data_IF_610787390501
#
_entry.id   IF_610787390501
#
_cell.length_a   1.000
_cell.length_b   1.000
_cell.length_c   1.000
_cell.angle_alpha   90.00
_cell.angle_beta   90.00
_cell.angle_gamma   90.00
#
_symmetry.space_group_name_H-M   'P 1'
#
loop_
_entity.id
_entity.type
_entity.pdbx_description
1 polymer ?
2 non-polymer ?
3 non-polymer ?
4 non-polymer ?
5 non-polymer ?
6 non-polymer ?
7 water ?
#
# COMPACT_ATOMS: atom_id res chain seq x y z
N UNK A 13 -17.33 -20.28 -1.47
CA UNK A 13 -17.69 -19.27 -2.45
C UNK A 13 -16.49 -18.38 -2.77
N UNK A 14 -16.31 -18.04 -4.05
CA UNK A 14 -15.18 -17.25 -4.47
C UNK A 14 -15.34 -15.80 -4.02
N UNK A 15 -14.20 -15.11 -3.92
CA UNK A 15 -14.18 -13.70 -3.58
C UNK A 15 -14.88 -12.88 -4.65
N UNK A 16 -15.70 -11.92 -4.21
CA UNK A 16 -16.39 -11.00 -5.12
C UNK A 16 -15.63 -9.68 -5.08
N UNK A 17 -15.00 -9.26 -6.18
CA UNK A 17 -14.24 -8.01 -6.18
C UNK A 17 -15.14 -6.81 -5.91
N UNK A 18 -14.75 -5.94 -4.99
CA UNK A 18 -15.49 -4.69 -4.79
C UNK A 18 -15.48 -3.84 -6.04
N UNK A 19 -16.38 -2.85 -6.14
CA UNK A 19 -16.34 -1.94 -7.29
C UNK A 19 -15.05 -1.14 -7.32
N UNK A 20 -14.67 -0.71 -8.51
CA UNK A 20 -13.42 0.01 -8.70
C UNK A 20 -13.53 1.43 -8.16
N UNK A 21 -12.46 1.89 -7.51
CA UNK A 21 -12.38 3.26 -7.05
C UNK A 21 -12.10 4.19 -8.24
N UNK A 22 -12.29 5.49 -8.07
CA UNK A 22 -12.06 6.42 -9.18
C UNK A 22 -10.60 6.45 -9.60
N UNK A 23 -10.39 6.61 -10.90
CA UNK A 23 -9.07 6.81 -11.48
C UNK A 23 -9.08 8.13 -12.23
N UNK A 24 -8.09 8.97 -11.96
CA UNK A 24 -7.98 10.26 -12.61
C UNK A 24 -6.73 10.29 -13.49
N UNK A 25 -6.88 10.84 -14.69
CA UNK A 25 -5.79 10.99 -15.66
C UNK A 25 -5.65 12.47 -15.97
N UNK A 26 -5.02 13.24 -15.09
CA UNK A 26 -4.97 14.69 -15.28
C UNK A 26 -4.12 15.09 -16.47
N UNK A 27 -4.53 16.18 -17.11
CA UNK A 27 -3.70 16.80 -18.13
C UNK A 27 -2.48 17.46 -17.50
N UNK A 28 -1.56 17.93 -18.35
CA UNK A 28 -0.38 18.61 -17.84
C UNK A 28 -0.75 19.87 -17.07
N UNK A 29 -1.84 20.53 -17.45
CA UNK A 29 -2.28 21.71 -16.72
C UNK A 29 -2.81 21.34 -15.34
N UNK A 30 -3.62 20.27 -15.26
CA UNK A 30 -4.16 19.84 -13.98
C UNK A 30 -3.11 19.20 -13.08
N UNK A 31 -1.95 18.84 -13.64
CA UNK A 31 -0.90 18.13 -12.92
C UNK A 31 0.15 19.06 -12.31
N UNK A 32 -0.15 20.36 -12.20
CA UNK A 32 0.87 21.32 -11.78
C UNK A 32 1.26 21.12 -10.32
N UNK A 33 0.27 20.95 -9.44
CA UNK A 33 0.55 20.69 -8.03
C UNK A 33 -0.50 19.74 -7.46
N UNK A 34 -0.09 18.78 -6.62
CA UNK A 34 -1.06 17.78 -6.16
C UNK A 34 -2.08 18.31 -5.17
N UNK A 35 -1.71 19.29 -4.33
CA UNK A 35 -2.64 19.75 -3.31
C UNK A 35 -3.86 20.43 -3.93
N UNK A 36 -3.65 21.22 -4.98
CA UNK A 36 -4.79 21.82 -5.68
C UNK A 36 -5.60 20.76 -6.42
N UNK A 37 -4.92 19.78 -7.03
CA UNK A 37 -5.62 18.74 -7.75
C UNK A 37 -6.45 17.87 -6.80
N UNK A 38 -5.87 17.47 -5.67
CA UNK A 38 -6.60 16.68 -4.68
C UNK A 38 -7.79 17.46 -4.16
N UNK A 39 -7.63 18.78 -3.97
CA UNK A 39 -8.75 19.58 -3.52
C UNK A 39 -9.91 19.59 -4.50
N UNK A 40 -9.60 19.56 -5.80
CA UNK A 40 -10.64 19.61 -6.82
C UNK A 40 -11.37 18.28 -6.96
N UNK A 41 -10.65 17.15 -6.87
CA UNK A 41 -11.31 15.85 -6.99
C UNK A 41 -11.99 15.42 -5.70
N UNK A 42 -11.81 16.18 -4.62
CA UNK A 42 -12.33 15.80 -3.31
C UNK A 42 -13.82 15.46 -3.30
N UNK A 43 -14.72 16.22 -3.95
CA UNK A 43 -16.15 15.87 -3.86
C UNK A 43 -16.45 14.44 -4.29
N UNK A 44 -15.69 13.87 -5.21
CA UNK A 44 -15.87 12.49 -5.62
C UNK A 44 -15.04 11.52 -4.78
N UNK A 45 -13.73 11.77 -4.68
CA UNK A 45 -12.83 10.81 -4.05
C UNK A 45 -13.09 10.68 -2.54
N UNK A 46 -13.59 11.74 -1.91
CA UNK A 46 -13.93 11.63 -0.49
C UNK A 46 -15.06 10.63 -0.26
N UNK A 47 -15.92 10.44 -1.27
CA UNK A 47 -17.01 9.48 -1.14
C UNK A 47 -16.59 8.05 -1.46
N UNK A 48 -15.35 7.83 -1.92
CA UNK A 48 -14.83 6.49 -2.10
C UNK A 48 -13.65 6.17 -1.20
N UNK A 49 -13.14 7.14 -0.45
CA UNK A 49 -12.03 6.89 0.47
C UNK A 49 -10.66 6.85 -0.17
N UNK A 50 -10.52 6.12 -1.27
CA UNK A 50 -9.26 6.05 -1.99
C UNK A 50 -9.52 6.41 -3.45
N UNK A 51 -8.47 6.89 -4.12
CA UNK A 51 -8.53 7.11 -5.55
C UNK A 51 -7.15 6.89 -6.14
N UNK A 52 -7.12 6.66 -7.44
CA UNK A 52 -5.88 6.45 -8.18
C UNK A 52 -5.66 7.62 -9.12
N UNK A 53 -4.39 8.03 -9.26
CA UNK A 53 -4.03 9.15 -10.12
C UNK A 53 -2.92 8.68 -11.06
N UNK A 54 -3.20 8.73 -12.36
CA UNK A 54 -2.22 8.37 -13.37
C UNK A 54 -1.55 9.62 -13.90
N UNK A 55 -0.26 9.81 -13.68
CA UNK A 55 0.43 11.01 -14.21
C UNK A 55 0.44 11.00 -15.72
N UNK A 56 0.73 12.14 -16.35
CA UNK A 56 0.88 12.15 -17.81
C UNK A 56 1.95 11.16 -18.26
N UNK A 57 1.79 10.67 -19.49
CA UNK A 57 2.63 9.59 -19.98
C UNK A 57 4.11 9.94 -19.93
N UNK A 58 4.46 11.21 -20.18
CA UNK A 58 5.85 11.62 -20.22
C UNK A 58 6.44 11.89 -18.85
N UNK A 59 5.64 11.86 -17.78
CA UNK A 59 6.14 12.07 -16.43
C UNK A 59 6.66 10.73 -15.91
N UNK A 60 7.98 10.52 -16.01
CA UNK A 60 8.63 9.27 -15.62
C UNK A 60 9.86 9.58 -14.79
N UNK A 61 9.70 9.65 -13.46
CA UNK A 61 10.87 9.92 -12.62
C UNK A 61 11.81 8.73 -12.61
N UNK A 62 13.11 8.96 -12.51
CA UNK A 62 14.06 7.85 -12.38
C UNK A 62 14.11 7.33 -10.96
N UNK A 63 14.48 6.05 -10.84
CA UNK A 63 14.62 5.42 -9.53
C UNK A 63 15.98 5.81 -8.95
N UNK A 64 15.96 6.46 -7.77
CA UNK A 64 17.15 7.09 -7.23
C UNK A 64 17.66 6.44 -5.94
N UNK A 65 17.17 5.24 -5.61
CA UNK A 65 17.67 4.56 -4.43
C UNK A 65 19.07 4.01 -4.68
N UNK A 66 19.85 3.92 -3.60
CA UNK A 66 21.19 3.33 -3.65
C UNK A 66 21.02 1.82 -3.67
N UNK A 67 20.90 1.26 -4.88
CA UNK A 67 20.60 -0.16 -5.03
C UNK A 67 21.76 -1.03 -4.57
N UNK A 68 23.00 -0.55 -4.72
CA UNK A 68 24.15 -1.37 -4.38
C UNK A 68 24.19 -1.71 -2.90
N UNK A 69 23.81 -0.77 -2.04
CA UNK A 69 23.86 -0.95 -0.60
C UNK A 69 22.50 -1.24 0.02
N UNK A 70 21.45 -1.36 -0.78
CA UNK A 70 20.10 -1.56 -0.25
C UNK A 70 20.00 -2.95 0.37
N UNK A 71 19.95 -3.01 1.71
CA UNK A 71 19.82 -4.25 2.44
C UNK A 71 18.77 -4.10 3.53
N UNK A 72 18.00 -5.15 3.77
CA UNK A 72 16.91 -5.07 4.73
C UNK A 72 16.52 -6.46 5.21
N UNK A 73 15.91 -6.49 6.38
CA UNK A 73 15.37 -7.72 6.95
C UNK A 73 13.85 -7.60 7.00
N UNK A 74 13.13 -8.21 6.07
CA UNK A 74 11.68 -8.03 6.03
C UNK A 74 10.99 -8.80 7.15
N UNK A 75 9.77 -8.36 7.45
CA UNK A 75 8.97 -9.04 8.46
C UNK A 75 8.25 -10.23 7.85
N UNK A 76 8.04 -11.25 8.66
CA UNK A 76 7.40 -12.50 8.25
C UNK A 76 5.90 -12.37 8.47
N UNK A 77 5.11 -12.78 7.47
CA UNK A 77 3.66 -12.67 7.54
C UNK A 77 3.04 -14.03 7.29
N UNK A 78 2.30 -14.55 8.28
CA UNK A 78 1.52 -15.76 8.13
C UNK A 78 0.07 -15.37 7.82
N UNK A 79 -0.40 -15.76 6.64
CA UNK A 79 -1.65 -15.21 6.12
C UNK A 79 -2.84 -15.58 7.00
N UNK A 80 -2.84 -16.78 7.57
CA UNK A 80 -3.98 -17.27 8.35
C UNK A 80 -3.73 -17.23 9.85
N UNK A 81 -2.88 -16.31 10.32
CA UNK A 81 -2.52 -16.28 11.73
C UNK A 81 -3.75 -16.06 12.62
N UNK A 82 -4.71 -15.27 12.16
CA UNK A 82 -5.87 -14.96 13.00
C UNK A 82 -6.85 -16.12 13.03
N UNK A 83 -7.15 -16.70 11.87
CA UNK A 83 -8.07 -17.84 11.82
C UNK A 83 -7.48 -19.06 12.52
N UNK A 84 -6.16 -19.19 12.52
CA UNK A 84 -5.50 -20.28 13.22
C UNK A 84 -5.34 -19.94 14.70
N UNK A 85 -6.44 -19.56 15.34
CA UNK A 85 -6.42 -19.19 16.76
C UNK A 85 -7.85 -19.14 17.31
N UNK A 95 6.88 -23.01 16.98
CA UNK A 95 6.27 -22.60 15.72
C UNK A 95 6.45 -21.13 15.45
N UNK A 96 7.68 -20.66 15.51
CA UNK A 96 8.01 -19.24 15.33
C UNK A 96 8.92 -19.08 14.13
N UNK A 97 8.53 -18.18 13.22
CA UNK A 97 9.38 -17.76 12.11
C UNK A 97 9.86 -16.34 12.39
N UNK A 98 11.16 -16.17 12.54
CA UNK A 98 11.74 -14.90 12.93
C UNK A 98 12.32 -14.17 11.71
N UNK A 99 12.32 -12.84 11.79
CA UNK A 99 12.91 -11.99 10.76
C UNK A 99 14.43 -12.08 10.88
N UNK A 100 14.98 -13.15 10.33
CA UNK A 100 16.42 -13.37 10.35
C UNK A 100 17.04 -13.25 8.96
N UNK A 101 16.26 -13.43 7.89
CA UNK A 101 16.78 -13.41 6.53
C UNK A 101 17.02 -11.96 6.11
N UNK A 102 18.28 -11.59 5.95
CA UNK A 102 18.63 -10.30 5.36
C UNK A 102 18.70 -10.45 3.85
N UNK A 103 18.11 -9.51 3.14
CA UNK A 103 18.08 -9.52 1.69
C UNK A 103 18.71 -8.26 1.13
N UNK A 104 19.16 -8.36 -0.11
CA UNK A 104 19.33 -7.20 -0.96
C UNK A 104 18.06 -7.04 -1.81
N UNK A 105 17.96 -5.90 -2.51
CA UNK A 105 16.85 -5.72 -3.44
C UNK A 105 16.84 -6.84 -4.47
N UNK A 106 18.01 -7.24 -4.94
CA UNK A 106 18.09 -8.29 -5.95
C UNK A 106 17.70 -9.66 -5.38
N UNK A 107 18.25 -10.02 -4.21
CA UNK A 107 17.99 -11.34 -3.66
C UNK A 107 16.54 -11.47 -3.20
N UNK A 108 15.94 -10.39 -2.69
CA UNK A 108 14.52 -10.43 -2.36
C UNK A 108 13.67 -10.60 -3.61
N UNK A 109 14.04 -9.92 -4.70
CA UNK A 109 13.31 -10.08 -5.94
C UNK A 109 13.38 -11.48 -6.50
N UNK A 110 14.57 -12.10 -6.42
CA UNK A 110 14.71 -13.48 -6.88
C UNK A 110 13.84 -14.42 -6.03
N UNK A 111 13.86 -14.23 -4.70
CA UNK A 111 12.99 -15.00 -3.83
C UNK A 111 11.52 -14.77 -4.17
N UNK A 112 11.15 -13.50 -4.38
CA UNK A 112 9.75 -13.16 -4.62
C UNK A 112 9.24 -13.78 -5.91
N UNK A 113 9.97 -13.62 -7.01
CA UNK A 113 9.55 -14.18 -8.27
C UNK A 113 9.52 -15.71 -8.22
N UNK A 114 10.51 -16.31 -7.57
CA UNK A 114 10.53 -17.77 -7.43
C UNK A 114 9.33 -18.25 -6.64
N UNK A 115 8.96 -17.55 -5.56
CA UNK A 115 7.79 -17.96 -4.78
C UNK A 115 6.53 -17.93 -5.61
N UNK A 116 6.31 -16.81 -6.33
CA UNK A 116 5.06 -16.66 -7.07
C UNK A 116 4.99 -17.62 -8.25
N UNK A 117 6.09 -17.77 -8.99
CA UNK A 117 6.06 -18.67 -10.15
C UNK A 117 5.88 -20.11 -9.71
N UNK A 118 6.44 -20.49 -8.55
CA UNK A 118 6.24 -21.84 -8.04
C UNK A 118 4.82 -22.03 -7.52
N UNK A 119 4.28 -21.03 -6.83
CA UNK A 119 2.95 -21.16 -6.25
C UNK A 119 1.90 -21.37 -7.33
N UNK A 120 1.94 -20.54 -8.38
CA UNK A 120 0.92 -20.58 -9.41
C UNK A 120 1.30 -21.45 -10.60
N UNK A 121 2.53 -21.95 -10.65
CA UNK A 121 2.99 -22.82 -11.73
C UNK A 121 2.90 -22.14 -13.09
N UNK A 122 3.29 -20.86 -13.14
CA UNK A 122 3.30 -20.10 -14.37
C UNK A 122 4.21 -18.90 -14.19
N UNK A 123 4.66 -18.27 -15.29
CA UNK A 123 5.48 -17.05 -15.16
C UNK A 123 4.73 -15.98 -14.38
N UNK A 124 5.48 -15.19 -13.62
CA UNK A 124 4.87 -14.27 -12.66
C UNK A 124 3.99 -13.26 -13.38
N UNK A 125 4.41 -12.81 -14.56
CA UNK A 125 3.66 -11.79 -15.28
C UNK A 125 2.38 -12.33 -15.93
N UNK A 126 2.18 -13.65 -15.93
CA UNK A 126 1.01 -14.25 -16.54
C UNK A 126 -0.09 -14.57 -15.54
N UNK A 127 0.14 -14.40 -14.24
CA UNK A 127 -0.88 -14.70 -13.24
C UNK A 127 -1.89 -13.55 -13.22
N UNK A 128 -3.17 -13.81 -13.49
CA UNK A 128 -4.15 -12.72 -13.49
C UNK A 128 -4.30 -12.11 -12.10
N UNK A 129 -4.48 -10.78 -12.08
CA UNK A 129 -4.64 -10.08 -10.80
C UNK A 129 -5.86 -10.59 -10.03
N UNK A 130 -6.93 -10.96 -10.74
CA UNK A 130 -8.10 -11.51 -10.07
C UNK A 130 -7.81 -12.85 -9.40
N UNK A 131 -6.88 -13.64 -9.97
CA UNK A 131 -6.57 -14.93 -9.38
C UNK A 131 -5.75 -14.77 -8.11
N UNK A 132 -4.74 -13.89 -8.12
CA UNK A 132 -3.97 -13.63 -6.91
C UNK A 132 -4.90 -13.10 -5.81
N UNK A 133 -5.80 -12.18 -6.17
CA UNK A 133 -6.74 -11.63 -5.21
C UNK A 133 -7.64 -12.72 -4.63
N UNK A 134 -8.20 -13.57 -5.49
CA UNK A 134 -9.05 -14.65 -5.01
C UNK A 134 -8.29 -15.62 -4.12
N UNK A 135 -7.05 -15.94 -4.49
CA UNK A 135 -6.26 -16.88 -3.71
C UNK A 135 -5.78 -16.26 -2.40
N UNK A 136 -5.47 -14.96 -2.40
CA UNK A 136 -5.07 -14.30 -1.16
C UNK A 136 -6.14 -14.44 -0.09
N UNK A 137 -7.39 -14.17 -0.44
CA UNK A 137 -8.44 -14.18 0.57
C UNK A 137 -8.84 -15.60 0.96
N UNK A 138 -8.65 -16.57 0.07
CA UNK A 138 -8.83 -17.96 0.45
C UNK A 138 -7.80 -18.38 1.49
N UNK A 139 -6.54 -18.02 1.27
CA UNK A 139 -5.47 -18.40 2.20
C UNK A 139 -5.63 -17.74 3.55
N UNK A 140 -6.17 -16.52 3.59
CA UNK A 140 -6.34 -15.80 4.86
C UNK A 140 -7.26 -16.58 5.78
N UNK A 141 -8.28 -17.23 5.23
CA UNK A 141 -9.26 -17.95 6.01
C UNK A 141 -9.01 -19.46 6.04
N UNK A 142 -7.99 -19.96 5.35
CA UNK A 142 -7.75 -21.38 5.25
C UNK A 142 -7.10 -21.92 6.52
N UNK A 143 -7.68 -22.98 7.09
CA UNK A 143 -7.12 -23.62 8.28
C UNK A 143 -6.19 -24.77 7.92
N UNK A 144 -6.26 -25.29 6.69
CA UNK A 144 -5.46 -26.44 6.29
C UNK A 144 -4.17 -26.07 5.57
N UNK A 145 -4.09 -24.86 5.02
CA UNK A 145 -2.93 -24.43 4.25
C UNK A 145 -2.32 -23.21 4.92
N UNK A 146 -1.05 -23.32 5.31
CA UNK A 146 -0.32 -22.25 6.00
C UNK A 146 0.70 -21.68 5.03
N UNK A 147 0.38 -20.53 4.44
CA UNK A 147 1.28 -19.83 3.53
C UNK A 147 1.93 -18.68 4.28
N UNK A 148 3.26 -18.57 4.16
CA UNK A 148 4.05 -17.59 4.87
C UNK A 148 4.86 -16.79 3.86
N UNK A 149 4.79 -15.46 3.94
CA UNK A 149 5.51 -14.58 3.04
C UNK A 149 6.27 -13.54 3.86
N UNK A 150 7.01 -12.68 3.17
CA UNK A 150 7.84 -11.66 3.79
C UNK A 150 7.56 -10.31 3.15
N UNK A 151 7.61 -9.25 3.96
CA UNK A 151 7.29 -7.90 3.52
C UNK A 151 8.38 -6.95 4.01
N UNK A 152 9.05 -6.28 3.07
CA UNK A 152 10.01 -5.25 3.42
C UNK A 152 9.30 -3.94 3.70
N UNK A 153 8.62 -3.85 4.83
CA UNK A 153 7.76 -2.73 5.13
C UNK A 153 8.42 -1.78 6.12
N UNK A 154 8.01 -0.51 6.05
CA UNK A 154 8.50 0.54 6.95
C UNK A 154 10.02 0.66 6.89
N UNK A 155 10.55 0.72 5.67
CA UNK A 155 11.95 1.08 5.46
C UNK A 155 12.01 2.59 5.26
N UNK A 156 12.78 3.27 6.10
CA UNK A 156 12.84 4.72 6.03
C UNK A 156 13.63 5.16 4.80
N UNK A 157 13.13 6.22 4.15
CA UNK A 157 13.86 6.81 3.03
C UNK A 157 15.16 7.46 3.48
N UNK A 158 15.38 7.63 4.79
CA UNK A 158 16.65 8.14 5.28
C UNK A 158 17.75 7.09 5.26
N UNK A 159 17.39 5.81 5.20
CA UNK A 159 18.39 4.75 5.27
C UNK A 159 19.20 4.67 3.97
N UNK A 160 18.52 4.40 2.85
CA UNK A 160 19.18 4.23 1.56
C UNK A 160 18.71 5.27 0.53
N UNK A 161 18.07 6.33 0.98
CA UNK A 161 17.59 7.35 0.08
C UNK A 161 16.17 7.09 -0.39
N UNK A 162 15.53 8.15 -0.88
CA UNK A 162 14.20 8.04 -1.45
C UNK A 162 14.28 7.44 -2.85
N UNK A 163 13.17 6.84 -3.28
CA UNK A 163 13.07 6.39 -4.66
C UNK A 163 13.04 7.51 -5.67
N UNK A 164 12.64 8.72 -5.23
CA UNK A 164 12.66 9.95 -6.01
C UNK A 164 14.01 10.65 -5.89
N UNK A 165 14.46 11.31 -6.95
CA UNK A 165 15.66 12.15 -6.82
C UNK A 165 15.40 13.31 -5.87
N UNK A 166 16.39 13.61 -5.04
CA UNK A 166 16.31 14.71 -4.08
C UNK A 166 17.60 15.51 -4.14
N UNK A 167 17.48 16.83 -3.99
CA UNK A 167 18.65 17.71 -3.95
C UNK A 167 19.29 17.68 -2.56
N UNK A 168 19.78 16.50 -2.19
CA UNK A 168 20.41 16.29 -0.90
C UNK A 168 21.91 16.50 -0.92
N UNK A 169 22.54 16.27 -2.07
CA UNK A 169 23.99 16.23 -2.16
C UNK A 169 24.60 14.88 -1.87
N UNK A 170 23.80 13.91 -1.43
CA UNK A 170 24.27 12.56 -1.16
C UNK A 170 24.27 11.67 -2.39
N UNK A 171 23.68 12.12 -3.49
CA UNK A 171 23.66 11.36 -4.74
C UNK A 171 23.61 12.34 -5.90
N UNK A 172 24.10 11.90 -7.05
CA UNK A 172 24.17 12.75 -8.23
C UNK A 172 22.81 12.81 -8.92
N UNK A 173 22.48 13.99 -9.45
CA UNK A 173 21.23 14.21 -10.17
C UNK A 173 21.59 14.74 -11.56
N UNK A 174 21.11 14.06 -12.59
CA UNK A 174 21.32 14.50 -13.95
C UNK A 174 20.40 15.67 -14.28
N UNK A 175 20.75 16.49 -15.26
CA UNK A 175 19.88 17.62 -15.62
C UNK A 175 18.47 17.21 -16.00
N UNK A 176 18.31 16.05 -16.65
CA UNK A 176 16.98 15.56 -16.98
C UNK A 176 16.22 15.05 -15.77
N UNK A 177 16.88 14.93 -14.62
CA UNK A 177 16.24 14.45 -13.40
C UNK A 177 15.91 15.56 -12.41
N UNK A 178 16.41 16.78 -12.65
CA UNK A 178 16.19 17.86 -11.68
C UNK A 178 14.70 18.21 -11.57
N UNK A 179 13.98 18.15 -12.69
CA UNK A 179 12.55 18.49 -12.66
C UNK A 179 11.79 17.54 -11.73
N UNK A 180 12.23 16.29 -11.61
CA UNK A 180 11.58 15.37 -10.68
C UNK A 180 12.01 15.63 -9.25
N UNK A 181 13.24 16.09 -9.04
CA UNK A 181 13.67 16.45 -7.69
C UNK A 181 12.88 17.65 -7.17
N UNK A 182 12.38 18.49 -8.07
CA UNK A 182 11.65 19.70 -7.69
C UNK A 182 10.15 19.58 -7.88
N UNK A 183 9.67 18.45 -8.39
CA UNK A 183 8.25 18.29 -8.67
C UNK A 183 7.43 18.26 -7.38
N UNK A 184 6.24 18.84 -7.43
CA UNK A 184 5.33 18.76 -6.30
C UNK A 184 4.80 17.37 -6.05
N UNK A 185 4.89 16.49 -7.04
CA UNK A 185 4.48 15.09 -6.89
C UNK A 185 5.61 14.20 -6.38
N UNK A 186 6.82 14.74 -6.25
CA UNK A 186 7.87 14.09 -5.48
C UNK A 186 7.44 14.03 -4.02
N UNK A 187 7.32 12.83 -3.47
CA UNK A 187 6.77 12.67 -2.13
C UNK A 187 7.63 13.35 -1.06
N UNK A 188 8.90 13.63 -1.36
CA UNK A 188 9.72 14.40 -0.44
C UNK A 188 9.33 15.88 -0.39
N UNK A 189 8.52 16.34 -1.34
CA UNK A 189 8.11 17.74 -1.40
C UNK A 189 6.67 17.96 -0.98
N UNK A 190 6.04 16.96 -0.35
CA UNK A 190 4.68 17.13 0.14
C UNK A 190 4.71 17.86 1.49
N UNK A 191 3.73 18.72 1.77
CA UNK A 191 3.67 19.37 3.08
C UNK A 191 3.26 18.38 4.16
N UNK A 192 4.04 18.33 5.24
CA UNK A 192 3.84 17.36 6.30
C UNK A 192 3.67 18.01 7.67
N UNK A 193 3.78 19.34 7.77
CA UNK A 193 3.68 20.03 9.05
C UNK A 193 2.23 20.39 9.32
N UNK A 194 1.67 19.82 10.37
CA UNK A 194 0.29 20.13 10.77
C UNK A 194 0.27 21.40 11.62
N UNK A 195 -0.77 22.21 11.41
CA UNK A 195 -0.89 23.48 12.13
C UNK A 195 -1.38 23.24 13.55
N UNK A 196 -0.72 23.89 14.51
CA UNK A 196 -1.11 23.80 15.91
C UNK A 196 -0.51 25.00 16.64
N UNK A 197 -1.03 25.24 17.85
CA UNK A 197 -0.54 26.36 18.65
C UNK A 197 0.84 26.05 19.19
N UNK A 198 1.58 27.12 19.50
CA UNK A 198 2.95 27.03 20.02
C UNK A 198 3.86 26.25 19.06
N UNK A 209 8.87 14.62 9.23
CA UNK A 209 8.55 13.28 8.75
C UNK A 209 9.09 13.07 7.34
N UNK A 210 9.45 11.82 7.04
CA UNK A 210 10.03 11.47 5.74
C UNK A 210 9.20 10.34 5.15
N UNK A 211 9.27 10.15 3.83
CA UNK A 211 8.56 9.03 3.21
C UNK A 211 9.14 7.69 3.66
N UNK A 212 8.28 6.67 3.64
CA UNK A 212 8.66 5.30 3.93
C UNK A 212 8.59 4.45 2.66
N UNK A 213 9.38 3.38 2.63
CA UNK A 213 9.51 2.52 1.47
C UNK A 213 8.95 1.13 1.79
N UNK A 214 8.41 0.48 0.76
CA UNK A 214 7.77 -0.83 0.93
C UNK A 214 8.20 -1.73 -0.22
N UNK A 215 8.94 -2.79 0.09
CA UNK A 215 9.39 -3.77 -0.90
C UNK A 215 8.48 -4.98 -0.77
N UNK A 216 7.59 -5.17 -1.75
CA UNK A 216 6.58 -6.19 -1.66
C UNK A 216 6.91 -7.47 -2.43
N UNK A 217 6.21 -8.53 -2.04
CA UNK A 217 6.17 -9.78 -2.79
C UNK A 217 4.72 -10.24 -2.85
N UNK A 218 4.46 -11.26 -3.65
CA UNK A 218 3.11 -11.81 -3.75
C UNK A 218 2.59 -12.20 -2.37
N UNK A 219 1.39 -11.71 -2.04
CA UNK A 219 0.61 -11.99 -0.84
C UNK A 219 1.04 -11.15 0.37
N UNK A 220 2.16 -10.41 0.30
CA UNK A 220 2.48 -9.49 1.39
C UNK A 220 1.40 -8.42 1.46
N UNK A 221 1.04 -8.00 2.68
CA UNK A 221 -0.20 -7.26 2.83
C UNK A 221 -0.12 -6.30 4.01
N UNK A 222 -1.11 -5.41 4.08
CA UNK A 222 -1.28 -4.51 5.21
C UNK A 222 -2.75 -4.50 5.61
N UNK A 223 -3.00 -4.48 6.93
CA UNK A 223 -4.35 -4.62 7.47
C UNK A 223 -5.10 -3.29 7.44
N UNK A 224 -6.39 -3.36 7.77
CA UNK A 224 -7.26 -2.20 7.76
C UNK A 224 -6.83 -1.19 8.83
N UNK A 225 -6.67 0.07 8.42
CA UNK A 225 -6.25 1.10 9.35
C UNK A 225 -6.57 2.48 8.78
N UNK A 226 -6.54 3.47 9.66
CA UNK A 226 -6.52 4.87 9.27
C UNK A 226 -5.19 5.46 9.77
N UNK A 227 -4.90 6.68 9.33
CA UNK A 227 -3.62 7.29 9.67
C UNK A 227 -3.72 8.04 10.99
N UNK A 228 -2.56 8.22 11.62
CA UNK A 228 -2.47 9.11 12.77
C UNK A 228 -2.96 10.50 12.39
N UNK A 229 -3.69 11.14 13.32
CA UNK A 229 -4.29 12.45 13.12
C UNK A 229 -5.30 12.47 11.98
N UNK A 230 -5.77 11.30 11.56
CA UNK A 230 -6.68 11.17 10.41
C UNK A 230 -6.10 11.83 9.17
N UNK A 231 -4.78 11.73 9.01
CA UNK A 231 -4.11 12.43 7.94
C UNK A 231 -4.38 11.79 6.58
N UNK A 232 -4.19 12.58 5.54
CA UNK A 232 -4.09 12.05 4.19
C UNK A 232 -2.88 11.13 4.10
N UNK A 233 -2.85 10.32 3.04
CA UNK A 233 -1.62 9.64 2.65
C UNK A 233 -1.57 9.58 1.13
N UNK A 234 -0.36 9.69 0.59
CA UNK A 234 -0.13 9.56 -0.84
C UNK A 234 0.91 8.48 -1.06
N UNK A 235 0.68 7.64 -2.06
CA UNK A 235 1.46 6.42 -2.27
C UNK A 235 1.84 6.32 -3.73
N UNK A 236 3.12 6.07 -4.01
CA UNK A 236 3.63 5.96 -5.36
C UNK A 236 4.30 4.61 -5.55
N UNK A 237 3.90 3.88 -6.58
CA UNK A 237 4.53 2.60 -6.92
C UNK A 237 5.64 2.88 -7.92
N UNK A 238 6.90 2.79 -7.47
CA UNK A 238 8.01 3.11 -8.34
C UNK A 238 8.14 2.11 -9.48
N UNK A 239 8.06 0.82 -9.17
CA UNK A 239 8.16 -0.21 -10.19
C UNK A 239 7.63 -1.53 -9.63
N UNK A 240 7.50 -2.50 -10.52
CA UNK A 240 7.11 -3.84 -10.12
C UNK A 240 5.66 -4.15 -10.42
N UNK A 241 5.22 -5.29 -9.90
CA UNK A 241 3.87 -5.77 -10.10
C UNK A 241 2.89 -4.95 -9.25
N UNK A 242 1.60 -4.98 -9.59
CA UNK A 242 0.65 -4.04 -8.96
C UNK A 242 0.47 -4.26 -7.47
N UNK A 243 -0.01 -3.21 -6.82
CA UNK A 243 -0.43 -3.23 -5.43
C UNK A 243 -1.95 -3.11 -5.41
N UNK A 244 -2.62 -4.10 -4.83
CA UNK A 244 -4.08 -4.13 -4.80
C UNK A 244 -4.58 -3.45 -3.52
N UNK A 245 -5.48 -2.49 -3.66
CA UNK A 245 -5.97 -1.67 -2.56
C UNK A 245 -7.45 -1.94 -2.31
N UNK A 246 -7.86 -1.75 -1.05
CA UNK A 246 -9.26 -1.65 -0.68
C UNK A 246 -9.44 -0.42 0.18
N UNK A 247 -10.52 0.31 -0.06
CA UNK A 247 -10.74 1.57 0.62
C UNK A 247 -12.20 1.73 1.03
N UNK A 248 -12.40 2.46 2.11
CA UNK A 248 -13.73 2.74 2.66
C UNK A 248 -13.85 4.25 2.88
N UNK A 249 -14.90 4.89 2.38
CA UNK A 249 -15.04 6.34 2.60
C UNK A 249 -15.21 6.68 4.07
N UNK A 250 -14.80 7.90 4.43
CA UNK A 250 -14.77 8.31 5.83
C UNK A 250 -16.16 8.33 6.45
N UNK A 251 -17.21 8.55 5.66
CA UNK A 251 -18.54 8.58 6.25
C UNK A 251 -18.97 7.22 6.79
N UNK A 252 -18.26 6.15 6.42
CA UNK A 252 -18.54 4.81 6.90
C UNK A 252 -17.51 4.32 7.91
N UNK A 253 -16.67 5.21 8.43
CA UNK A 253 -15.61 4.81 9.34
C UNK A 253 -16.15 4.16 10.60
N UNK A 254 -17.16 4.77 11.22
CA UNK A 254 -17.68 4.22 12.47
C UNK A 254 -18.45 2.91 12.22
N UNK A 255 -19.07 2.76 11.05
CA UNK A 255 -19.71 1.49 10.73
C UNK A 255 -18.68 0.38 10.58
N UNK A 256 -17.55 0.68 9.92
CA UNK A 256 -16.49 -0.32 9.81
C UNK A 256 -15.96 -0.71 11.18
N UNK A 257 -15.75 0.28 12.07
CA UNK A 257 -15.18 -0.02 13.37
C UNK A 257 -16.12 -0.90 14.19
N UNK A 258 -17.43 -0.68 14.06
CA UNK A 258 -18.39 -1.53 14.77
C UNK A 258 -18.35 -2.96 14.24
N UNK A 259 -18.34 -3.13 12.92
CA UNK A 259 -18.27 -4.46 12.32
C UNK A 259 -16.98 -5.15 12.73
N UNK A 260 -15.86 -4.42 12.68
CA UNK A 260 -14.57 -5.01 13.01
C UNK A 260 -14.54 -5.52 14.44
N UNK A 261 -15.05 -4.73 15.38
CA UNK A 261 -15.01 -5.15 16.79
C UNK A 261 -16.04 -6.23 17.07
N UNK A 262 -17.18 -6.22 16.36
CA UNK A 262 -18.17 -7.27 16.55
C UNK A 262 -17.68 -8.61 16.06
N UNK A 263 -16.84 -8.63 15.02
CA UNK A 263 -16.36 -9.87 14.43
C UNK A 263 -14.94 -10.23 14.85
N UNK A 264 -14.21 -9.31 15.48
CA UNK A 264 -12.89 -9.63 15.99
C UNK A 264 -12.98 -10.61 17.14
N UNK A 265 -11.92 -11.38 17.39
CA UNK A 265 -11.91 -12.24 18.57
C UNK A 265 -12.18 -11.45 19.84
N UNK A 266 -12.90 -12.08 20.78
CA UNK A 266 -13.29 -11.40 22.01
C UNK A 266 -12.07 -10.96 22.81
N UNK A 267 -10.95 -11.66 22.68
CA UNK A 267 -9.74 -11.27 23.40
C UNK A 267 -9.19 -9.93 22.91
N UNK A 268 -9.43 -9.59 21.65
CA UNK A 268 -8.98 -8.33 21.08
C UNK A 268 -10.06 -7.28 21.01
N UNK A 269 -11.30 -7.63 21.36
CA UNK A 269 -12.44 -6.73 21.10
C UNK A 269 -12.32 -5.42 21.86
N UNK A 270 -11.72 -5.43 23.05
CA UNK A 270 -11.64 -4.25 23.90
C UNK A 270 -10.30 -3.54 23.80
N UNK A 271 -9.44 -3.95 22.87
CA UNK A 271 -8.13 -3.32 22.74
C UNK A 271 -8.28 -1.92 22.13
N UNK A 272 -7.41 -0.99 22.53
CA UNK A 272 -7.42 0.35 21.91
C UNK A 272 -7.20 0.25 20.40
N UNK A 273 -7.70 1.26 19.68
CA UNK A 273 -7.66 1.24 18.23
C UNK A 273 -6.24 1.08 17.71
N UNK A 274 -5.28 1.79 18.31
CA UNK A 274 -3.91 1.75 17.80
C UNK A 274 -3.29 0.37 17.94
N UNK A 275 -3.77 -0.43 18.89
CA UNK A 275 -3.31 -1.82 19.03
C UNK A 275 -4.18 -2.79 18.25
N UNK A 276 -5.49 -2.56 18.20
CA UNK A 276 -6.36 -3.44 17.43
C UNK A 276 -6.01 -3.42 15.94
N UNK A 277 -5.49 -2.29 15.45
CA UNK A 277 -5.10 -2.19 14.04
C UNK A 277 -3.96 -3.11 13.67
N UNK A 278 -3.28 -3.71 14.64
CA UNK A 278 -2.23 -4.67 14.35
C UNK A 278 -2.77 -6.03 13.93
N UNK A 279 -4.07 -6.27 14.07
CA UNK A 279 -4.66 -7.56 13.74
C UNK A 279 -5.97 -7.38 13.00
N UNK A 280 -6.14 -6.23 12.34
CA UNK A 280 -7.39 -5.91 11.66
C UNK A 280 -7.42 -6.48 10.25
N UNK A 281 -7.35 -7.80 10.15
CA UNK A 281 -7.50 -8.51 8.89
C UNK A 281 -8.98 -8.85 8.71
N UNK A 282 -9.55 -8.47 7.56
CA UNK A 282 -10.96 -8.74 7.32
C UNK A 282 -11.22 -8.77 5.83
N UNK A 283 -11.87 -9.84 5.37
CA UNK A 283 -12.27 -9.96 3.98
C UNK A 283 -13.19 -8.81 3.61
N UNK A 284 -12.94 -8.10 2.50
CA UNK A 284 -13.82 -6.99 2.11
C UNK A 284 -15.27 -7.42 1.89
N UNK A 285 -15.50 -8.65 1.45
CA UNK A 285 -16.88 -9.11 1.27
C UNK A 285 -17.63 -9.17 2.59
N UNK A 286 -16.93 -9.47 3.68
CA UNK A 286 -17.57 -9.50 4.99
C UNK A 286 -18.04 -8.11 5.38
N UNK A 287 -17.19 -7.10 5.19
CA UNK A 287 -17.60 -5.73 5.42
C UNK A 287 -18.77 -5.35 4.52
N UNK A 288 -18.72 -5.75 3.25
CA UNK A 288 -19.78 -5.40 2.32
C UNK A 288 -21.10 -6.06 2.71
N UNK A 289 -21.05 -7.28 3.25
CA UNK A 289 -22.28 -7.93 3.69
C UNK A 289 -22.90 -7.22 4.88
N UNK A 290 -22.09 -6.50 5.66
CA UNK A 290 -22.57 -5.74 6.80
C UNK A 290 -22.88 -4.28 6.45
N UNK A 291 -23.01 -3.96 5.17
CA UNK A 291 -23.41 -2.63 4.73
C UNK A 291 -22.29 -1.64 4.56
N UNK A 292 -21.03 -2.04 4.73
CA UNK A 292 -19.90 -1.12 4.62
C UNK A 292 -19.53 -0.98 3.14
N UNK A 293 -19.53 0.23 2.59
CA UNK A 293 -19.10 0.40 1.20
C UNK A 293 -17.59 0.26 1.08
N UNK A 294 -17.16 -0.57 0.13
CA UNK A 294 -15.75 -0.85 -0.11
C UNK A 294 -15.46 -0.69 -1.60
N UNK A 295 -14.34 -0.02 -1.91
CA UNK A 295 -13.85 0.12 -3.28
C UNK A 295 -12.46 -0.50 -3.38
N UNK A 296 -12.10 -0.91 -4.59
CA UNK A 296 -10.83 -1.56 -4.85
C UNK A 296 -10.09 -0.85 -5.97
N UNK A 297 -8.81 -1.17 -6.11
CA UNK A 297 -8.06 -0.80 -7.30
C UNK A 297 -6.77 -1.63 -7.35
N UNK A 298 -6.27 -1.81 -8.57
CA UNK A 298 -4.92 -2.32 -8.79
C UNK A 298 -4.04 -1.12 -9.14
N UNK A 299 -3.12 -0.76 -8.24
CA UNK A 299 -2.19 0.32 -8.48
C UNK A 299 -1.00 -0.24 -9.26
N UNK A 300 -0.82 0.24 -10.49
CA UNK A 300 0.27 -0.23 -11.32
C UNK A 300 1.47 0.70 -11.20
N UNK A 301 2.62 0.22 -11.68
CA UNK A 301 3.86 1.00 -11.60
C UNK A 301 3.66 2.37 -12.24
N UNK A 302 4.17 3.39 -11.56
CA UNK A 302 4.07 4.75 -12.03
C UNK A 302 2.79 5.48 -11.66
N UNK A 303 1.92 4.87 -10.87
CA UNK A 303 0.64 5.47 -10.51
C UNK A 303 0.60 5.81 -9.02
N UNK A 304 -0.17 6.85 -8.69
CA UNK A 304 -0.37 7.29 -7.32
C UNK A 304 -1.68 6.77 -6.77
N UNK A 305 -1.70 6.49 -5.47
CA UNK A 305 -2.94 6.24 -4.73
C UNK A 305 -2.98 7.23 -3.58
N UNK A 306 -4.11 7.93 -3.44
CA UNK A 306 -4.34 8.87 -2.36
C UNK A 306 -5.42 8.30 -1.44
N UNK A 307 -5.17 8.32 -0.14
CA UNK A 307 -6.16 7.98 0.86
C UNK A 307 -6.59 9.25 1.58
N UNK A 308 -7.90 9.41 1.75
CA UNK A 308 -8.46 10.64 2.29
C UNK A 308 -8.57 10.53 3.81
N UNK A 309 -8.77 11.66 4.50
CA UNK A 309 -8.80 11.64 5.97
C UNK A 309 -9.83 10.65 6.52
N UNK A 310 -9.38 9.80 7.43
CA UNK A 310 -10.22 8.80 8.11
C UNK A 310 -10.83 7.80 7.14
N UNK A 311 -10.17 7.59 6.00
CA UNK A 311 -10.59 6.56 5.05
C UNK A 311 -9.83 5.29 5.36
N UNK A 312 -10.52 4.28 5.91
CA UNK A 312 -9.89 3.01 6.20
C UNK A 312 -9.41 2.35 4.91
N UNK A 313 -8.23 1.75 4.96
CA UNK A 313 -7.69 1.10 3.78
C UNK A 313 -6.85 -0.11 4.17
N UNK A 314 -6.72 -1.03 3.22
CA UNK A 314 -5.92 -2.24 3.38
C UNK A 314 -5.51 -2.68 1.98
N UNK A 315 -4.67 -3.71 1.91
CA UNK A 315 -4.28 -4.18 0.60
C UNK A 315 -3.23 -5.27 0.67
N UNK A 316 -2.80 -5.71 -0.52
CA UNK A 316 -1.76 -6.71 -0.65
C UNK A 316 -1.04 -6.50 -1.97
N UNK A 317 0.12 -7.10 -2.11
CA UNK A 317 0.93 -6.95 -3.31
C UNK A 317 0.78 -8.16 -4.22
N UNK A 318 0.68 -7.90 -5.52
CA UNK A 318 0.56 -8.96 -6.51
C UNK A 318 1.88 -9.68 -6.76
N UNK A 319 2.99 -9.01 -6.47
CA UNK A 319 4.29 -9.60 -6.71
C UNK A 319 5.38 -8.63 -6.30
N UNK A 320 6.59 -8.89 -6.80
CA UNK A 320 7.74 -8.07 -6.48
C UNK A 320 7.53 -6.62 -6.92
N UNK A 321 7.56 -5.68 -5.97
CA UNK A 321 7.36 -4.27 -6.31
C UNK A 321 8.03 -3.40 -5.26
N UNK A 322 7.96 -2.09 -5.48
CA UNK A 322 8.65 -1.10 -4.66
C UNK A 322 7.80 0.15 -4.60
N UNK A 323 7.32 0.49 -3.40
CA UNK A 323 6.43 1.62 -3.19
C UNK A 323 7.04 2.61 -2.21
N UNK A 324 6.57 3.85 -2.30
CA UNK A 324 6.97 4.92 -1.40
C UNK A 324 5.72 5.67 -0.96
N UNK A 325 5.64 6.01 0.32
CA UNK A 325 4.42 6.61 0.86
C UNK A 325 4.76 7.63 1.93
N UNK A 326 3.89 8.62 2.07
CA UNK A 326 4.03 9.64 3.11
C UNK A 326 2.65 10.17 3.46
N UNK A 327 2.48 10.54 4.74
CA UNK A 327 1.28 11.21 5.20
C UNK A 327 1.46 12.71 5.04
N UNK A 328 0.39 13.40 4.64
CA UNK A 328 0.45 14.84 4.44
C UNK A 328 -0.83 15.48 4.94
N UNK A 329 -0.79 16.80 5.08
CA UNK A 329 -1.90 17.57 5.62
C UNK A 329 -2.23 18.72 4.69
N UNK A 330 -3.50 19.11 4.69
CA UNK A 330 -3.98 20.21 3.86
C UNK A 330 -4.19 21.47 4.70
#
# INVERSE_FOLDING_TARGET
HNMAGVGPGGYAAEFVPPPECPVFEPSWEEFTDPLSFIGRIRPLAEKTGICKIRPPKDWQPPFACEVKSFRFTPRVQRLNELEAMTRVRPREAFGFEQAVREYTLQSFGEMADNFKSDYFNMPVHMVPTELVEKEFWRLVSSIEEDVIVEYGADISSKDFGSGFPVKDGRRKILPEEEEYALSGWNLNNMPVLEQSVLAHINVDISGMKVPWLYVGMCFSSFCWHIEDHWSYSINYLHWGEPKTWYGVPSHAAEQLEEVMRELAPELFESQPDLLHQLVTIMNPNVLMEHGVPVYRTNQCAGEFVVTFPRAYHSGFNQGYNFAEAVNFCT
#
